data_IF_088740676754
#
_entry.id   IF_088740676754
#
_cell.length_a   1.000
_cell.length_b   1.000
_cell.length_c   1.000
_cell.angle_alpha   90.00
_cell.angle_beta   90.00
_cell.angle_gamma   90.00
#
_symmetry.space_group_name_H-M   'P 1'
#
loop_
_entity.id
_entity.type
_entity.pdbx_description
1 polymer ?
#
# COMPACT_ATOMS: atom_id res chain seq x y z
N UNK A 1 32.84 1.87 39.93
CA UNK A 1 31.68 1.41 40.40
C UNK A 1 30.31 2.20 39.54
N UNK A 2 30.09 3.15 39.41
CA UNK A 2 29.31 4.28 38.82
C UNK A 2 29.42 3.91 37.00
N UNK A 3 30.65 3.91 36.73
CA UNK A 3 30.75 3.70 35.42
C UNK A 3 30.63 2.27 34.82
N UNK A 4 30.68 1.53 35.51
CA UNK A 4 30.19 -0.15 34.71
C UNK A 4 28.53 0.25 35.29
N UNK A 5 27.97 0.71 36.08
CA UNK A 5 26.57 0.89 36.03
C UNK A 5 26.03 1.72 34.74
N UNK A 6 26.83 2.28 34.51
CA UNK A 6 26.17 3.10 33.48
C UNK A 6 26.23 2.35 32.19
N UNK A 7 27.00 1.39 31.79
CA UNK A 7 27.13 0.40 30.89
C UNK A 7 26.22 -0.68 31.04
N UNK A 8 25.50 -0.95 31.43
CA UNK A 8 24.69 -1.57 31.86
C UNK A 8 23.16 -1.52 31.96
N UNK A 9 23.01 0.10 31.77
CA UNK A 9 21.68 0.84 31.92
C UNK A 9 21.66 0.97 30.16
N UNK A 10 20.27 0.51 29.77
CA UNK A 10 20.18 1.15 28.34
C UNK A 10 18.30 1.81 28.24
N UNK A 11 18.49 2.67 27.81
CA UNK A 11 16.79 3.63 27.69
C UNK A 11 16.49 3.03 26.38
N UNK A 12 15.22 2.59 26.07
CA UNK A 12 14.61 2.75 25.08
C UNK A 12 13.98 3.29 24.36
N UNK A 13 13.88 4.52 23.41
CA UNK A 13 13.03 5.14 22.95
C UNK A 13 11.67 4.43 22.11
N UNK A 14 10.83 5.48 22.43
CA UNK A 14 9.59 5.34 21.98
C UNK A 14 9.80 4.25 20.41
N UNK A 15 10.67 5.42 19.61
CA UNK A 15 10.49 4.51 18.22
C UNK A 15 11.99 3.28 17.61
N UNK A 16 12.05 2.84 19.07
CA UNK A 16 12.68 1.51 18.81
C UNK A 16 12.45 0.16 19.74
N UNK A 17 13.17 -0.92 19.39
CA UNK A 17 12.89 -1.83 20.09
C UNK A 17 14.14 -2.67 20.60
N UNK A 18 14.38 -2.67 21.94
CA UNK A 18 15.26 -3.30 22.31
C UNK A 18 15.55 -4.06 22.66
N UNK A 19 16.40 -5.43 21.76
CA UNK A 19 16.37 -6.81 22.03
C UNK A 19 17.30 -7.13 22.89
N UNK A 20 17.48 -8.04 23.39
CA UNK A 20 18.58 -8.56 24.92
C UNK A 20 18.92 -9.85 24.30
N UNK A 21 19.91 -10.52 23.26
CA UNK A 21 19.80 -11.98 23.35
C UNK A 21 20.69 -12.22 23.80
N UNK A 22 20.40 -13.73 24.36
CA UNK A 22 21.37 -14.20 25.49
C UNK A 22 20.74 -15.59 26.27
N UNK A 23 19.95 -15.05 27.01
CA UNK A 23 18.96 -16.06 27.76
C UNK A 23 17.51 -16.48 27.62
N UNK A 24 17.32 -17.44 27.90
CA UNK A 24 16.38 -18.59 26.79
C UNK A 24 15.23 -18.17 27.94
N UNK A 25 14.39 -17.98 27.54
CA UNK A 25 13.11 -17.17 27.97
C UNK A 25 11.76 -17.84 27.27
N UNK A 26 10.58 -18.00 28.14
CA UNK A 26 9.31 -18.94 27.61
C UNK A 26 8.80 -16.92 27.49
N UNK A 27 8.42 -17.16 26.23
CA UNK A 27 7.25 -16.30 25.28
C UNK A 27 5.51 -16.93 26.23
N UNK A 28 4.72 -15.61 26.15
CA UNK A 28 3.87 -15.69 26.77
C UNK A 28 2.79 -16.78 26.21
N UNK A 29 3.26 -16.55 24.50
CA UNK A 29 2.67 -17.72 23.81
C UNK A 29 3.26 -19.02 24.10
N UNK A 30 4.08 -19.42 25.18
CA UNK A 30 4.53 -20.69 25.87
C UNK A 30 6.03 -20.98 24.86
N UNK A 31 6.26 -20.12 23.68
CA UNK A 31 7.49 -20.94 23.36
C UNK A 31 8.97 -20.25 23.76
N UNK A 32 9.75 -21.53 23.85
CA UNK A 32 11.15 -20.80 24.16
C UNK A 32 11.91 -20.20 23.29
N UNK A 33 12.05 -19.05 23.33
CA UNK A 33 13.26 -17.56 22.70
C UNK A 33 14.56 -17.55 23.40
N UNK A 34 15.12 -17.65 22.67
CA UNK A 34 16.56 -16.71 23.39
C UNK A 34 17.15 -15.60 23.25
N UNK A 35 15.64 -14.56 23.70
CA UNK A 35 16.04 -13.04 23.71
C UNK A 35 15.04 -12.95 23.71
N UNK A 36 14.68 -11.28 24.74
CA UNK A 36 13.81 -10.85 25.24
C UNK A 36 13.51 -9.67 24.67
N UNK A 37 12.50 -8.82 24.29
CA UNK A 37 12.44 -7.94 23.51
C UNK A 37 11.95 -6.50 25.24
N UNK A 38 12.40 -5.65 24.95
CA UNK A 38 11.65 -3.82 25.57
C UNK A 38 11.45 -3.15 24.91
N UNK A 39 10.27 -2.53 25.05
CA UNK A 39 9.50 -1.47 23.97
C UNK A 39 9.18 -0.22 24.93
N UNK A 40 9.90 0.68 24.83
CA UNK A 40 9.96 1.80 25.95
C UNK A 40 10.48 1.95 27.20
N UNK A 41 11.00 2.80 27.83
CA UNK A 41 11.22 2.53 29.15
C UNK A 41 12.87 2.53 29.49
N UNK A 42 13.06 1.66 30.28
CA UNK A 42 14.53 1.38 30.58
C UNK A 42 14.96 -0.44 30.55
N UNK A 43 16.06 -0.55 30.63
CA UNK A 43 16.31 -2.46 31.09
C UNK A 43 18.10 -2.47 31.32
N UNK A 44 18.05 -3.07 31.93
CA UNK A 44 19.52 -3.80 32.54
C UNK A 44 20.07 -4.87 31.57
N UNK A 45 21.26 -4.67 30.87
CA UNK A 45 21.61 -5.95 30.74
C UNK A 45 22.70 -6.31 31.63
N UNK A 46 22.47 -7.92 31.73
CA UNK A 46 23.36 -8.47 32.46
C UNK A 46 24.44 -9.01 31.21
N UNK A 47 25.65 -8.50 31.93
CA UNK A 47 27.18 -8.37 31.24
C UNK A 47 27.13 -9.77 30.89
N UNK A 48 28.08 -10.09 29.61
CA UNK A 48 28.79 -11.78 29.64
C UNK A 48 27.17 -12.76 28.92
N UNK A 49 26.20 -12.92 29.65
CA UNK A 49 25.04 -13.09 28.99
C UNK A 49 24.19 -12.89 27.77
N UNK A 50 24.01 -11.32 28.09
CA UNK A 50 23.14 -10.73 26.84
C UNK A 50 23.51 -10.06 26.28
N UNK A 51 23.56 -9.30 24.79
CA UNK A 51 24.12 -8.78 23.47
C UNK A 51 22.63 -7.79 23.72
N UNK A 52 22.88 -6.43 23.36
CA UNK A 52 21.86 -5.54 23.34
C UNK A 52 22.13 -5.15 21.33
N UNK A 53 21.14 -5.48 21.10
CA UNK A 53 20.71 -4.74 19.24
C UNK A 53 19.24 -4.04 19.91
N UNK A 54 19.55 -2.63 18.64
CA UNK A 54 18.05 -2.07 18.57
C UNK A 54 17.88 -1.99 17.11
N UNK A 55 16.24 -2.06 17.39
CA UNK A 55 15.30 -2.33 15.62
C UNK A 55 14.86 -1.04 15.93
N UNK A 56 14.76 -0.47 14.93
CA UNK A 56 14.20 0.98 14.88
C UNK A 56 13.13 0.88 14.18
N UNK A 57 11.78 1.01 14.68
CA UNK A 57 10.38 1.38 14.51
C UNK A 57 9.91 2.23 13.54
N UNK A 58 10.93 3.38 13.10
CA UNK A 58 10.29 4.27 12.44
C UNK A 58 9.79 4.18 11.03
N UNK A 59 9.11 4.86 10.68
CA UNK A 59 8.11 5.26 8.94
C UNK A 59 9.49 4.85 8.26
N UNK A 60 9.10 4.00 7.31
CA UNK A 60 10.43 4.10 5.68
C UNK A 60 9.48 4.16 4.90
N UNK A 61 9.66 5.23 4.13
CA UNK A 61 8.79 5.48 2.41
C UNK A 61 9.56 4.45 1.57
N UNK A 62 8.88 4.44 0.69
CA UNK A 62 9.71 3.40 -0.43
C UNK A 62 8.73 4.18 -1.50
N UNK A 63 9.53 3.53 -2.73
CA UNK A 63 9.31 4.29 -3.74
C UNK A 63 8.83 3.08 -4.58
N UNK A 64 7.46 2.57 -5.06
CA UNK A 64 7.78 1.50 -5.76
C UNK A 64 7.67 1.72 -7.18
N UNK A 65 8.09 0.97 -8.29
CA UNK A 65 8.70 1.31 -9.82
C UNK A 65 8.35 -0.30 -10.01
N UNK A 66 7.56 -0.60 -11.32
CA UNK A 66 7.36 -1.52 -11.66
C UNK A 66 7.23 -1.31 -13.34
N UNK A 67 7.82 -1.39 -14.10
CA UNK A 67 8.08 -1.17 -15.32
C UNK A 67 7.95 -2.81 -16.35
N UNK A 68 6.76 -2.18 -17.46
CA UNK A 68 6.76 -3.66 -18.03
C UNK A 68 6.00 -4.72 -17.75
N UNK A 69 4.97 -4.49 -16.78
CA UNK A 69 4.40 -5.54 -15.99
C UNK A 69 3.10 -5.70 -16.62
N UNK A 70 2.68 -7.40 -16.94
CA UNK A 70 1.48 -7.83 -18.11
C UNK A 70 0.09 -7.59 -17.45
N UNK A 71 -0.51 -6.83 -17.45
CA UNK A 71 -1.93 -6.65 -17.55
C UNK A 71 -2.75 -8.10 -18.30
N UNK A 72 -3.86 -8.18 -17.22
CA UNK A 72 -4.46 -9.35 -17.86
C UNK A 72 -5.30 -8.87 -19.31
N UNK A 73 -4.78 -9.68 -20.37
CA UNK A 73 -4.79 -9.36 -21.71
C UNK A 73 -3.49 -9.55 -22.65
N UNK A 74 -2.37 -9.41 -21.54
CA UNK A 74 -1.00 -9.20 -22.31
C UNK A 74 -0.52 -7.83 -22.56
N UNK A 75 -0.85 -6.60 -21.91
CA UNK A 75 -0.75 -5.42 -22.18
C UNK A 75 0.04 -5.11 -21.29
N UNK A 76 1.72 -4.49 -21.75
CA UNK A 76 2.41 -4.23 -20.63
C UNK A 76 2.42 -2.65 -20.59
N UNK A 77 2.33 -2.65 -18.58
CA UNK A 77 1.93 -1.09 -17.94
C UNK A 77 3.48 -1.08 -17.11
N UNK A 78 3.67 0.16 -17.37
CA UNK A 78 4.14 0.92 -16.27
C UNK A 78 3.72 1.45 -14.67
N UNK A 79 3.59 0.98 -13.77
CA UNK A 79 2.91 1.42 -12.33
C UNK A 79 4.06 2.33 -11.42
N UNK A 80 3.62 3.38 -11.08
CA UNK A 80 4.98 3.52 -9.90
C UNK A 80 3.65 4.37 -8.81
N UNK A 81 4.38 4.31 -7.43
CA UNK A 81 3.27 4.56 -6.15
C UNK A 81 4.53 4.66 -5.13
N UNK A 82 3.95 5.18 -4.00
CA UNK A 82 4.30 5.47 -3.03
C UNK A 82 4.01 4.51 -1.52
N UNK A 83 4.43 3.97 -0.80
CA UNK A 83 4.47 2.76 0.31
C UNK A 83 4.79 3.45 1.31
N UNK A 84 4.34 3.37 2.63
CA UNK A 84 4.55 3.78 3.79
C UNK A 84 4.62 2.54 4.65
N UNK A 85 6.13 1.87 5.04
CA UNK A 85 6.30 1.15 6.02
C UNK A 85 6.59 0.90 7.40
N UNK A 86 6.51 0.49 8.34
CA UNK A 86 7.32 -0.04 9.12
C UNK A 86 7.91 -0.87 10.05
N UNK A 87 8.47 -1.44 10.87
CA UNK A 87 8.33 -2.94 11.38
C UNK A 87 7.56 -2.93 12.52
N UNK A 88 6.76 -3.60 12.70
CA UNK A 88 6.01 -4.39 13.78
C UNK A 88 6.51 -4.01 15.23
N UNK A 89 5.77 -3.42 15.90
CA UNK A 89 6.10 -3.35 17.06
C UNK A 89 5.53 -4.44 18.47
N UNK A 90 4.19 -5.40 17.58
CA UNK A 90 3.61 -5.77 18.16
C UNK A 90 3.46 -7.63 18.47
N UNK A 91 3.65 -8.25 19.21
CA UNK A 91 3.40 -9.71 18.91
C UNK A 91 2.11 -9.98 18.11
N UNK A 92 2.32 -11.01 17.49
CA UNK A 92 3.18 -11.68 16.73
C UNK A 92 4.19 -10.91 16.11
N UNK A 93 4.09 -10.17 15.70
CA UNK A 93 5.13 -9.78 14.23
C UNK A 93 6.25 -9.46 14.65
N UNK A 94 6.52 -9.02 15.76
CA UNK A 94 7.78 -8.47 16.13
C UNK A 94 9.09 -9.44 16.53
N UNK A 95 8.45 -10.81 16.66
CA UNK A 95 9.05 -12.06 16.49
C UNK A 95 9.43 -12.35 14.98
N UNK A 96 8.82 -12.73 13.99
CA UNK A 96 8.92 -12.81 12.44
C UNK A 96 10.13 -10.87 12.46
N UNK A 97 10.17 -10.05 12.84
CA UNK A 97 11.15 -9.45 12.46
C UNK A 97 12.32 -9.24 13.18
N UNK A 98 12.16 -9.62 14.76
CA UNK A 98 13.80 -9.94 15.18
C UNK A 98 14.53 -10.96 14.82
N UNK A 99 13.87 -11.98 13.84
CA UNK A 99 14.14 -13.45 12.97
C UNK A 99 14.95 -13.32 11.99
N UNK A 100 14.46 -12.41 11.26
CA UNK A 100 14.54 -11.32 9.75
C UNK A 100 15.32 -10.38 9.77
N UNK A 101 15.32 -9.27 10.68
CA UNK A 101 15.35 -8.13 10.49
C UNK A 101 17.15 -8.17 10.98
N UNK A 102 16.95 -8.53 11.74
CA UNK A 102 17.85 -7.95 13.30
C UNK A 102 19.40 -8.19 12.72
N UNK A 103 20.26 -7.23 12.99
CA UNK A 103 21.01 -6.81 12.32
C UNK A 103 21.68 -6.44 10.70
N UNK A 104 20.13 -6.19 10.45
CA UNK A 104 19.91 -5.69 8.87
C UNK A 104 20.55 -3.94 8.93
N UNK A 105 20.70 -3.27 7.58
CA UNK A 105 20.57 -1.69 7.94
C UNK A 105 19.15 -1.69 7.40
N UNK A 106 19.00 -0.24 7.61
CA UNK A 106 17.58 0.43 7.85
C UNK A 106 17.56 0.27 6.09
N UNK A 107 18.60 0.54 4.86
CA UNK A 107 18.50 0.21 3.21
C UNK A 107 18.31 -0.80 3.11
N UNK A 108 18.59 -1.94 3.85
CA UNK A 108 18.57 -3.24 3.69
C UNK A 108 16.95 -3.77 3.77
N UNK A 109 16.21 -2.79 4.75
CA UNK A 109 15.32 -3.63 5.08
C UNK A 109 14.20 -2.87 3.89
N UNK A 110 14.32 -2.13 3.71
CA UNK A 110 13.41 -0.78 2.85
C UNK A 110 13.76 -1.71 1.50
N UNK A 111 14.93 -1.98 1.02
CA UNK A 111 15.38 -3.02 -0.18
C UNK A 111 14.45 -4.15 -0.18
N UNK A 112 14.14 -4.80 1.01
CA UNK A 112 13.41 -6.44 1.05
C UNK A 112 12.49 -5.90 0.65
N UNK A 113 11.77 -4.88 1.41
CA UNK A 113 10.22 -4.54 1.50
C UNK A 113 10.04 -3.96 -0.15
N UNK A 114 10.54 -3.41 -0.96
CA UNK A 114 10.27 -3.01 -2.18
C UNK A 114 10.31 -3.93 -2.83
N UNK A 115 11.41 -5.03 -3.04
CA UNK A 115 10.90 -6.09 -4.03
C UNK A 115 9.83 -7.00 -3.62
N UNK A 116 9.60 -7.15 -2.43
CA UNK A 116 7.90 -7.90 -2.03
C UNK A 116 6.99 -7.20 -2.40
N UNK A 117 6.99 -6.06 -1.88
CA UNK A 117 5.37 -4.96 -2.73
C UNK A 117 5.55 -5.12 -4.49
N UNK A 118 6.76 -4.68 -4.64
CA UNK A 118 6.84 -4.96 -6.19
C UNK A 118 6.43 -6.42 -7.26
N UNK A 119 6.76 -7.28 -6.01
CA UNK A 119 6.27 -8.86 -6.76
C UNK A 119 5.13 -8.63 -6.42
N UNK A 120 4.28 -8.48 -5.43
CA UNK A 120 3.19 -8.39 -5.17
C UNK A 120 2.11 -7.52 -5.89
N UNK A 121 2.89 -6.18 -6.46
CA UNK A 121 2.36 -5.38 -7.54
C UNK A 121 1.87 -6.36 -8.84
N UNK A 122 2.76 -7.29 -9.39
CA UNK A 122 2.97 -7.67 -10.71
C UNK A 122 2.16 -8.88 -10.41
N UNK A 123 1.89 -9.37 -9.22
CA UNK A 123 0.55 -10.20 -9.33
C UNK A 123 -0.88 -9.85 -9.25
N UNK A 124 -1.12 -8.62 -8.58
CA UNK A 124 -2.24 -7.82 -9.10
C UNK A 124 -2.73 -7.35 -10.29
N UNK A 125 -1.46 -6.88 -10.78
CA UNK A 125 -1.56 -6.35 -11.91
C UNK A 125 -1.86 -7.53 -13.62
N UNK A 126 -1.33 -8.77 -13.01
CA UNK A 126 -1.68 -9.60 -14.00
C UNK A 126 -2.84 -10.35 -13.99
N UNK A 127 -3.74 -9.84 -12.50
CA UNK A 127 -4.97 -10.22 -12.56
C UNK A 127 -6.31 -9.28 -13.11
N UNK A 128 -5.75 -8.20 -13.37
CA UNK A 128 -6.75 -7.07 -13.29
C UNK A 128 -6.69 -6.66 -15.03
N UNK A 129 -7.41 -6.20 -15.62
CA UNK A 129 -7.28 -5.32 -16.80
C UNK A 129 -7.03 -4.00 -16.68
N UNK A 130 -6.45 -3.42 -18.23
CA UNK A 130 -5.65 -2.26 -18.00
C UNK A 130 -6.54 -0.81 -17.68
N UNK A 131 -8.05 -1.25 -18.21
CA UNK A 131 -9.26 -0.12 -18.22
C UNK A 131 -9.43 -0.76 -16.41
N UNK A 132 -9.75 -2.21 -15.81
CA UNK A 132 -10.18 -1.79 -14.37
C UNK A 132 -9.01 -1.25 -13.32
N UNK A 133 -7.32 -1.44 -13.78
CA UNK A 133 -6.16 -0.83 -13.28
C UNK A 133 -6.46 0.71 -13.18
N UNK A 134 -6.77 1.21 -14.38
CA UNK A 134 -6.64 2.96 -14.78
C UNK A 134 -7.65 3.45 -14.14
N UNK A 135 -9.07 3.09 -14.20
CA UNK A 135 -10.48 3.63 -13.64
C UNK A 135 -10.79 3.83 -12.59
N UNK A 136 -10.07 2.46 -11.67
CA UNK A 136 -10.21 2.51 -9.80
C UNK A 136 -8.83 2.10 -9.24
N UNK A 137 -8.17 3.23 -9.52
CA UNK A 137 -6.80 3.14 -8.76
C UNK A 137 -7.00 2.84 -7.16
N UNK A 138 -8.04 3.02 -6.30
CA UNK A 138 -8.10 2.83 -5.06
C UNK A 138 -8.55 1.45 -4.57
N UNK A 139 -9.76 0.80 -5.75
CA UNK A 139 -9.73 -0.67 -5.59
C UNK A 139 -8.08 -1.59 -5.63
N UNK A 140 -7.60 -1.20 -6.72
CA UNK A 140 -5.89 -1.54 -6.84
C UNK A 140 -5.23 -1.43 -6.03
N UNK A 141 -5.45 -0.47 -5.18
CA UNK A 141 -4.48 -0.26 -4.01
C UNK A 141 -4.67 -1.29 -2.51
N UNK A 142 -6.21 -1.02 -2.61
CA UNK A 142 -6.92 -1.81 -1.55
C UNK A 142 -6.35 -3.38 -1.95
N UNK A 143 -6.43 -4.26 -3.02
CA UNK A 143 -6.36 -5.68 -3.70
C UNK A 143 -4.74 -5.47 -3.46
N UNK A 144 -4.30 -4.36 -3.52
CA UNK A 144 -2.97 -4.82 -3.57
C UNK A 144 -2.31 -4.61 -1.72
N UNK A 145 -2.81 -3.96 -0.92
CA UNK A 145 -2.55 -4.02 0.56
C UNK A 145 -3.12 -5.28 1.25
N UNK A 146 -4.24 -5.75 0.77
CA UNK A 146 -4.62 -7.11 0.85
C UNK A 146 -4.01 -8.28 0.53
N UNK A 147 -2.95 -8.03 -0.54
CA UNK A 147 -2.14 -9.23 -0.97
C UNK A 147 -0.82 -8.85 -0.29
N UNK A 148 -0.58 -7.86 0.17
CA UNK A 148 0.69 -7.51 1.21
C UNK A 148 0.77 -7.78 2.26
N UNK A 149 -0.19 -7.97 2.68
CA UNK A 149 0.10 -7.47 3.95
C UNK A 149 0.33 -8.96 4.68
N UNK A 150 -0.06 -10.21 4.27
CA UNK A 150 -0.07 -11.75 4.52
C UNK A 150 1.66 -11.91 4.27
N UNK A 151 2.40 -11.38 3.54
CA UNK A 151 3.91 -11.46 2.81
C UNK A 151 4.63 -10.30 3.91
N UNK A 152 3.97 -9.53 4.10
CA UNK A 152 5.01 -8.60 4.70
C UNK A 152 4.89 -8.73 6.38
N UNK A 153 4.15 -9.00 6.87
CA UNK A 153 3.25 -9.63 8.34
C UNK A 153 4.44 -10.68 8.54
N UNK A 154 4.50 -11.65 7.54
CA UNK A 154 5.75 -12.62 7.85
C UNK A 154 7.23 -11.95 7.83
N UNK A 155 7.32 -10.87 7.55
CA UNK A 155 8.58 -10.26 7.47
C UNK A 155 8.78 -9.68 8.56
N UNK A 156 7.87 -9.55 9.62
CA UNK A 156 7.36 -8.41 10.30
C UNK A 156 7.33 -7.31 10.25
N UNK A 157 6.88 -6.47 8.77
CA UNK A 157 6.23 -5.39 8.92
C UNK A 157 5.21 -5.00 8.52
N UNK A 158 4.89 -3.87 8.73
CA UNK A 158 3.23 -3.28 8.76
C UNK A 158 3.57 -2.53 7.67
N UNK A 159 2.38 -2.22 6.47
CA UNK A 159 2.00 -1.38 5.72
C UNK A 159 0.95 -0.72 6.11
N UNK A 160 1.88 0.66 6.02
CA UNK A 160 0.75 2.10 6.86
C UNK A 160 -0.10 2.14 5.96
N UNK A 161 0.52 2.73 4.69
CA UNK A 161 -0.35 3.42 3.74
C UNK A 161 0.38 2.88 2.34
N UNK A 162 -0.62 3.00 0.93
CA UNK A 162 -0.23 2.30 -0.10
C UNK A 162 -0.80 3.45 -0.93
N UNK A 163 -0.22 4.09 -2.03
CA UNK A 163 -1.06 4.81 -2.81
C UNK A 163 -0.21 4.72 -4.09
N UNK A 164 -1.12 4.35 -5.30
CA UNK A 164 -0.75 4.59 -6.91
C UNK A 164 -0.76 5.86 -7.31
N UNK A 165 0.10 6.61 -7.75
CA UNK A 165 0.77 7.79 -8.61
C UNK A 165 0.42 7.58 -9.90
N UNK A 166 0.72 6.84 -10.90
CA UNK A 166 0.50 7.13 -12.63
C UNK A 166 0.47 5.22 -12.89
N UNK A 167 0.00 5.23 -13.37
CA UNK A 167 0.05 4.20 -14.43
C UNK A 167 -0.43 4.46 -15.96
N UNK A 168 0.56 3.90 -16.74
CA UNK A 168 1.43 4.42 -18.02
C UNK A 168 1.49 3.12 -18.87
N UNK A 169 1.45 3.35 -19.92
CA UNK A 169 1.28 2.09 -20.92
C UNK A 169 2.61 2.83 -22.24
N UNK A 170 3.50 2.03 -22.79
CA UNK A 170 4.31 2.61 -24.06
C UNK A 170 3.49 2.41 -25.61
N UNK A 171 2.74 1.29 -25.41
CA UNK A 171 1.84 1.22 -26.61
C UNK A 171 0.83 2.28 -26.99
N UNK A 172 0.59 2.68 -25.99
CA UNK A 172 -0.86 3.99 -26.11
C UNK A 172 -2.09 3.29 -26.18
N UNK A 173 -2.26 2.22 -25.61
CA UNK A 173 -3.53 1.33 -25.22
C UNK A 173 -4.33 2.12 -24.37
N UNK A 174 -4.06 3.15 -23.45
CA UNK A 174 -4.87 3.40 -22.77
C UNK A 174 -5.10 4.58 -23.39
N UNK A 175 -4.36 5.64 -24.03
CA UNK A 175 -5.18 6.65 -24.86
C UNK A 175 -6.02 6.15 -25.93
N UNK A 176 -6.04 5.08 -26.38
CA UNK A 176 -6.63 4.87 -27.36
C UNK A 176 -8.39 4.21 -26.59
N UNK A 177 -8.60 3.46 -25.77
CA UNK A 177 -9.53 3.35 -24.88
C UNK A 177 -10.28 4.74 -24.22
N UNK A 178 -9.45 5.95 -23.91
CA UNK A 178 -10.18 6.96 -23.38
C UNK A 178 -10.46 7.98 -24.81
N UNK A 179 -9.91 7.87 -25.66
CA UNK A 179 -10.54 7.98 -27.03
C UNK A 179 -11.75 7.31 -27.44
N UNK A 180 -11.91 6.11 -27.72
CA UNK A 180 -12.72 5.66 -27.47
C UNK A 180 -14.24 5.88 -26.69
N UNK A 181 -14.01 5.94 -25.80
CA UNK A 181 -14.57 6.66 -24.28
C UNK A 181 -15.31 7.99 -24.63
N UNK A 182 -14.33 8.90 -24.95
CA UNK A 182 -14.60 10.19 -25.14
C UNK A 182 -15.29 10.26 -26.98
N UNK A 183 -15.36 9.50 -27.53
CA UNK A 183 -16.79 9.65 -29.01
C UNK A 183 -18.11 8.99 -28.19
N UNK A 184 -18.07 8.16 -27.77
CA UNK A 184 -19.39 7.51 -27.22
C UNK A 184 -19.79 8.32 -26.16
N UNK A 185 -18.89 9.17 -25.22
CA UNK A 185 -19.88 10.53 -24.14
C UNK A 185 -20.29 11.09 -25.35
N UNK A 186 -19.37 12.03 -26.25
CA UNK A 186 -20.09 12.68 -27.22
C UNK A 186 -21.34 12.80 -28.03
N UNK A 187 -21.27 10.97 -28.68
CA UNK A 187 -22.21 10.57 -29.11
C UNK A 187 -23.52 10.72 -28.41
N UNK A 188 -23.35 10.25 -26.70
CA UNK A 188 -24.41 10.09 -26.33
C UNK A 188 -25.36 11.45 -25.51
N UNK A 189 -23.94 12.25 -25.50
CA UNK A 189 -24.68 13.29 -25.35
C UNK A 189 -25.27 14.32 -26.63
N UNK A 190 -24.84 14.23 -27.58
CA UNK A 190 -25.86 14.82 -29.07
C UNK A 190 -27.10 13.96 -28.74
N UNK A 191 -26.82 12.67 -28.59
CA UNK A 191 -28.32 12.20 -28.64
C UNK A 191 -29.52 12.75 -27.52
N UNK A 192 -28.95 13.29 -26.63
CA UNK A 192 -29.73 13.35 -25.49
C UNK A 192 -30.08 15.00 -25.51
N UNK A 193 -29.45 16.04 -25.78
CA UNK A 193 -29.26 17.05 -26.50
C UNK A 193 -30.67 17.10 -27.63
N UNK A 194 -30.69 16.53 -28.46
CA UNK A 194 -31.44 16.15 -29.73
C UNK A 194 -32.91 15.50 -29.46
N UNK A 195 -32.74 14.95 -28.18
CA UNK A 195 -34.06 14.54 -28.01
C UNK A 195 -34.62 15.73 -26.56
N UNK A 196 -33.90 16.18 -25.77
CA UNK A 196 -34.16 17.19 -25.30
C UNK A 196 -34.69 18.27 -25.70
N UNK A 197 -34.67 18.78 -27.19
CA UNK A 197 -34.66 20.04 -28.08
C UNK A 197 -36.36 19.36 -28.88
N UNK A 198 -36.41 17.78 -29.07
CA UNK A 198 -37.23 17.64 -29.68
C UNK A 198 -38.53 17.52 -28.79
N UNK A 199 -38.54 16.94 -27.35
CA UNK A 199 -39.15 16.99 -26.57
C UNK A 199 -40.00 18.45 -26.37
N UNK A 200 -39.05 19.73 -25.98
CA UNK A 200 -39.01 21.20 -25.98
C UNK A 200 -40.14 21.30 -27.11
N UNK A 201 -39.40 21.34 -28.52
CA UNK A 201 -40.24 21.40 -29.25
C UNK A 201 -42.21 20.86 -29.53
N UNK A 202 -41.48 19.60 -29.17
CA UNK A 202 -43.47 18.94 -28.72
C UNK A 202 -44.10 19.54 -28.16
N UNK A 203 -43.59 19.72 -26.59
CA UNK A 203 -44.42 20.67 -26.21
C UNK A 203 -44.64 22.38 -25.80
N UNK A 204 -43.58 22.61 -26.84
CA UNK A 204 -43.80 24.29 -28.15
C UNK A 204 -45.57 24.27 -28.81
N UNK A 205 -45.35 23.48 -29.69
CA UNK A 205 -46.48 23.44 -30.32
C UNK A 205 -47.89 22.79 -29.56
N UNK A 206 -47.54 21.25 -28.69
CA UNK A 206 -49.11 21.10 -28.00
C UNK A 206 -49.35 22.39 -27.01
N UNK A 207 -48.26 23.50 -26.65
CA UNK A 207 -48.95 24.85 -25.95
C UNK A 207 -49.71 25.72 -27.12
N UNK A 208 -48.89 26.05 -27.92
CA UNK A 208 -49.43 26.79 -28.94
C UNK A 208 -50.61 26.36 -29.62
N UNK A 209 -50.95 24.76 -29.61
CA UNK A 209 -52.54 24.57 -30.00
C UNK A 209 -53.61 24.54 -28.81
N UNK A 210 -53.19 24.18 -27.73
CA UNK A 210 -54.24 24.88 -26.66
C UNK A 210 -54.48 26.00 -26.58
N UNK A 211 -53.47 27.16 -26.90
CA UNK A 211 -53.91 28.28 -26.78
C UNK A 211 -54.16 29.40 -27.97
N UNK A 212 -54.25 28.09 -29.02
CA UNK A 212 -55.42 28.93 -30.15
C UNK A 212 -56.87 28.40 -29.91
N UNK A 213 -56.73 27.18 -29.66
CA UNK A 213 -57.78 26.40 -28.76
C UNK A 213 -59.13 27.28 -28.27
N UNK A 214 -58.29 27.70 -27.19
CA UNK A 214 -58.28 29.05 -26.24
C UNK A 214 -58.68 30.24 -26.91
N UNK A 215 -58.64 30.93 -27.93
CA UNK A 215 -59.14 32.09 -28.93
C UNK A 215 -60.26 31.99 -29.41
N UNK A 216 -61.08 30.43 -29.78
CA UNK A 216 -61.75 30.28 -30.46
C UNK A 216 -62.92 30.50 -29.57
#
# INVERSE_FOLDING_TARGET
FIVLLRQLYYICQPSEVLIFAGLRRRTGSGNTVGYRTVRGGSALRIPVLEEVMRLDLSNMIIDLRVENAYSKGGIPLNVTGVANIKISGDEPSIHNAVERLIGKSQDEIRHIAKETLEGNLRGVMSSLTPEQLNEDKVTFARTLLEEAEDDLQRLGLVLDTLQIQNISDDVRYLDSIGRKQLVELKRDSRIAEAEAKSQSSVKQAENERITSLRRL
#
